data_IF_915435350427
#
_entry.id   IF_915435350427
#
_cell.length_a   1.000
_cell.length_b   1.000
_cell.length_c   1.000
_cell.angle_alpha   90.00
_cell.angle_beta   90.00
_cell.angle_gamma   90.00
#
_symmetry.space_group_name_H-M   'P 1'
#
loop_
_entity.id
_entity.type
_entity.pdbx_description
1 polymer ?
#
# COMPACT_ATOMS: atom_id res chain seq x y z
N UNK A 1 -8.34 -10.12 0.20
CA UNK A 1 -7.11 -11.04 -0.46
C UNK A 1 -6.86 -10.89 -1.92
N UNK A 2 -5.60 -10.76 -2.11
CA UNK A 2 -5.19 -10.46 -3.39
C UNK A 2 -3.66 -11.22 -3.83
N UNK A 3 -3.52 -12.48 -5.43
CA UNK A 3 -1.83 -12.49 -5.70
C UNK A 3 -0.87 -11.27 -5.67
N UNK A 4 -0.11 -11.31 -5.07
CA UNK A 4 0.66 -10.61 -6.13
C UNK A 4 1.44 -10.95 -6.87
N UNK A 5 1.62 -10.15 -7.76
CA UNK A 5 1.83 -10.43 -9.28
C UNK A 5 3.55 -9.22 -9.25
N UNK A 6 2.95 -8.30 -9.44
CA UNK A 6 4.50 -6.90 -9.22
C UNK A 6 3.82 -5.74 -8.83
N UNK A 7 4.73 -4.67 -8.79
CA UNK A 7 4.36 -3.12 -7.81
C UNK A 7 3.08 -2.92 -8.89
N UNK A 8 3.18 -2.87 -9.92
CA UNK A 8 2.15 -2.06 -10.81
C UNK A 8 0.77 -2.40 -9.96
N UNK A 9 0.24 -3.96 -10.04
CA UNK A 9 -0.91 -4.25 -9.02
C UNK A 9 -1.11 -4.19 -7.97
N UNK A 10 0.44 -4.32 -7.03
CA UNK A 10 0.47 -3.49 -5.52
C UNK A 10 0.02 -1.85 -5.88
N UNK A 11 0.45 -1.52 -5.82
CA UNK A 11 0.24 0.05 -6.22
C UNK A 11 -1.54 0.57 -6.48
N UNK A 12 -1.83 -0.48 -7.49
CA UNK A 12 -3.59 -0.41 -7.77
C UNK A 12 -4.43 -1.44 -6.29
N UNK A 13 -3.64 -1.70 -5.74
CA UNK A 13 -4.15 -2.76 -4.63
C UNK A 13 -4.56 -1.50 -3.68
N UNK A 14 -3.00 -0.90 -2.92
CA UNK A 14 -3.35 0.09 -2.33
C UNK A 14 -3.84 1.66 -2.52
N UNK A 15 -3.85 1.57 -3.61
CA UNK A 15 -5.27 3.08 -4.04
C UNK A 15 -6.78 2.51 -3.79
N UNK A 16 -7.17 1.51 -4.16
CA UNK A 16 -8.28 0.79 -3.86
C UNK A 16 -9.00 0.48 -2.04
N UNK A 17 -7.42 0.24 -1.27
CA UNK A 17 -7.56 -0.02 -0.04
C UNK A 17 -7.64 1.57 0.75
N UNK A 18 -7.54 2.64 0.16
CA UNK A 18 -7.44 3.98 0.34
C UNK A 18 -8.62 3.78 0.36
N UNK A 19 -9.28 4.00 -0.37
CA UNK A 19 -10.75 4.47 -0.74
C UNK A 19 -11.53 3.27 0.02
N UNK A 20 -11.79 2.04 -0.34
CA UNK A 20 -12.47 0.92 0.96
C UNK A 20 -12.15 1.95 2.58
N UNK A 21 -11.46 2.17 2.74
CA UNK A 21 -11.37 3.33 4.22
C UNK A 21 -11.84 4.31 4.39
N UNK A 22 -12.04 4.60 3.16
CA UNK A 22 -12.75 6.39 3.27
C UNK A 22 -11.94 7.44 3.52
N UNK A 23 -10.51 6.91 2.71
CA UNK A 23 -9.68 8.04 3.03
C UNK A 23 -9.11 8.71 1.81
N UNK A 24 -9.02 9.32 1.65
CA UNK A 24 -8.37 10.34 0.33
C UNK A 24 -5.96 9.81 0.44
N UNK A 25 -5.51 10.00 -0.42
CA UNK A 25 -3.92 9.87 -0.67
C UNK A 25 -3.88 11.07 0.17
N UNK A 26 -3.87 12.25 -0.06
CA UNK A 26 -3.48 13.20 1.07
C UNK A 26 -3.81 13.21 2.49
N UNK A 27 -4.91 13.02 2.70
CA UNK A 27 -5.10 12.00 4.68
C UNK A 27 -4.05 11.09 4.40
N UNK A 28 -3.76 9.63 3.90
CA UNK A 28 -3.04 8.92 4.09
C UNK A 28 -1.29 9.40 4.31
N UNK A 29 -0.90 10.47 3.49
CA UNK A 29 0.52 11.33 3.05
C UNK A 29 0.40 12.15 4.76
N UNK A 30 -0.70 12.68 5.09
CA UNK A 30 -0.54 13.35 6.30
C UNK A 30 -0.49 12.34 7.32
N UNK A 31 -0.88 11.36 7.72
CA UNK A 31 -0.85 10.45 8.79
C UNK A 31 0.82 9.68 8.70
N UNK A 32 1.22 9.78 7.68
CA UNK A 32 2.61 9.71 7.43
C UNK A 32 3.22 10.39 7.83
N UNK A 33 2.97 11.50 8.00
CA UNK A 33 4.06 12.94 8.46
C UNK A 33 4.89 13.28 7.22
N UNK A 34 4.43 13.10 6.21
CA UNK A 34 4.80 13.44 4.52
C UNK A 34 4.09 13.91 3.51
N UNK A 35 4.77 14.60 2.58
CA UNK A 35 3.90 15.42 1.37
C UNK A 35 2.89 15.08 0.91
N UNK A 36 1.99 14.67 -0.20
CA UNK A 36 1.00 14.32 -1.15
C UNK A 36 2.46 13.88 -2.45
N UNK A 37 3.58 14.84 -2.52
CA UNK A 37 4.34 14.52 -3.73
C UNK A 37 5.06 13.11 -3.50
N UNK A 38 5.69 13.08 -1.69
CA UNK A 38 6.26 11.77 -1.09
C UNK A 38 5.80 10.75 -1.30
N UNK A 39 4.35 10.81 -1.13
CA UNK A 39 3.81 9.86 -1.05
C UNK A 39 3.65 9.17 -2.64
N UNK A 40 3.23 9.86 -3.38
CA UNK A 40 3.41 9.46 -4.55
C UNK A 40 4.66 8.95 -4.90
N UNK A 41 6.20 9.69 -4.65
CA UNK A 41 7.18 8.82 -4.66
C UNK A 41 7.09 7.75 -4.38
N UNK A 42 6.87 7.43 -3.12
CA UNK A 42 6.87 6.01 -2.62
C UNK A 42 5.95 4.78 -2.97
N UNK A 43 4.77 5.03 -3.69
CA UNK A 43 4.49 4.54 -4.31
C UNK A 43 4.85 3.72 -5.27
N UNK A 44 5.06 4.83 -6.51
CA UNK A 44 5.97 4.66 -7.34
C UNK A 44 7.35 3.77 -7.50
N UNK A 45 8.27 3.59 -6.68
CA UNK A 45 8.65 3.21 -6.49
C UNK A 45 8.95 1.80 -7.49
N UNK A 46 10.55 1.55 -8.02
CA UNK A 46 10.25 0.29 -8.92
C UNK A 46 9.95 -0.86 -7.25
N UNK A 47 11.39 -0.23 -6.47
CA UNK A 47 11.77 -0.97 -5.53
C UNK A 47 10.86 -0.80 -4.43
N UNK A 48 9.41 -1.41 -4.56
CA UNK A 48 8.39 -0.50 -3.53
C UNK A 48 8.45 -1.67 -2.39
N UNK A 49 9.09 -1.68 -0.95
CA UNK A 49 9.17 -2.41 0.08
C UNK A 49 8.01 -2.68 0.35
N UNK A 50 8.61 -3.82 2.05
CA UNK A 50 7.70 -4.14 2.49
C UNK A 50 7.05 -3.30 3.62
N UNK A 51 8.64 -2.49 4.14
CA UNK A 51 8.56 -1.35 4.90
C UNK A 51 7.30 -0.47 4.52
N UNK A 52 7.42 -0.08 3.23
CA UNK A 52 6.55 1.15 2.92
C UNK A 52 4.95 0.83 2.79
N UNK A 53 4.65 -0.59 2.44
CA UNK A 53 3.58 -1.00 2.22
C UNK A 53 2.91 -1.24 3.78
N UNK A 54 4.01 -1.41 5.55
CA UNK A 54 3.49 -1.28 6.65
C UNK A 54 3.50 -0.08 6.87
N UNK A 55 4.31 1.50 6.57
CA UNK A 55 3.58 2.49 6.56
C UNK A 55 2.96 2.89 6.60
N UNK A 56 2.40 3.17 4.96
CA UNK A 56 1.28 3.03 4.34
C UNK A 56 -0.26 2.16 5.25
N UNK A 57 -0.07 0.86 5.49
CA UNK A 57 -1.00 0.61 6.48
C UNK A 57 -1.41 0.91 7.90
N UNK A 58 -0.33 0.88 8.37
CA UNK A 58 0.00 1.94 9.76
C UNK A 58 -1.03 2.91 9.49
N UNK A 59 -0.63 4.09 8.31
CA UNK A 59 -1.15 5.33 8.69
C UNK A 59 -3.03 4.78 7.92
N UNK A 60 -3.23 4.31 7.65
CA UNK A 60 -4.24 4.01 7.15
C UNK A 60 -5.73 3.14 8.67
N UNK A 61 -4.83 2.79 9.48
CA UNK A 61 -5.15 1.92 10.72
C UNK A 61 -5.57 0.57 9.83
N UNK A 62 -4.64 -0.05 9.54
CA UNK A 62 -4.84 -1.69 8.65
C UNK A 62 -3.58 -2.01 8.90
N UNK A 63 -3.80 -3.41 9.35
CA UNK A 63 -2.88 -4.49 9.66
C UNK A 63 -2.47 -5.38 8.26
N UNK A 64 -1.24 -4.79 8.09
CA UNK A 64 -0.36 -5.94 6.64
C UNK A 64 -0.72 -7.18 7.00
N UNK A 65 -1.04 -8.25 6.22
CA UNK A 65 -1.37 -9.93 6.09
C UNK A 65 -0.43 -10.05 5.56
N UNK A 66 0.89 -11.16 5.21
CA UNK A 66 1.52 -11.54 4.63
C UNK A 66 1.08 -13.24 4.42
N UNK A 67 0.99 -13.70 3.30
CA UNK A 67 0.88 -15.09 3.36
C UNK A 67 1.51 -15.83 2.46
N UNK A 68 1.90 -16.78 2.68
CA UNK A 68 2.46 -18.05 1.28
C UNK A 68 1.51 -19.47 1.43
N UNK A 69 1.10 -19.40 0.13
CA UNK A 69 0.40 -20.79 0.03
C UNK A 69 0.85 -21.17 -0.91
N UNK A 70 0.41 -22.85 -1.25
CA UNK A 70 1.08 -23.32 -1.85
C UNK A 70 -0.16 -23.48 -3.37
N UNK A 71 0.86 -23.28 -4.65
CA UNK A 71 0.06 -23.56 -5.73
C UNK A 71 -0.44 -25.15 -5.62
N UNK A 72 -1.98 -24.81 -5.73
CA UNK A 72 -2.39 -26.13 -6.68
C UNK A 72 -2.45 -26.20 -8.12
N UNK A 73 -2.05 -28.08 -8.37
CA UNK A 73 -1.47 -27.82 -9.72
C UNK A 73 -2.59 -29.14 -10.31
#
# INVERSE_FOLDING_TARGET
MFIYTDNEQMKKEIKKAIIDNGMSQKEVADKMECKPQQFTNIINKENFAFRDMKRICDAMGCDLIINIVKREQ
#
